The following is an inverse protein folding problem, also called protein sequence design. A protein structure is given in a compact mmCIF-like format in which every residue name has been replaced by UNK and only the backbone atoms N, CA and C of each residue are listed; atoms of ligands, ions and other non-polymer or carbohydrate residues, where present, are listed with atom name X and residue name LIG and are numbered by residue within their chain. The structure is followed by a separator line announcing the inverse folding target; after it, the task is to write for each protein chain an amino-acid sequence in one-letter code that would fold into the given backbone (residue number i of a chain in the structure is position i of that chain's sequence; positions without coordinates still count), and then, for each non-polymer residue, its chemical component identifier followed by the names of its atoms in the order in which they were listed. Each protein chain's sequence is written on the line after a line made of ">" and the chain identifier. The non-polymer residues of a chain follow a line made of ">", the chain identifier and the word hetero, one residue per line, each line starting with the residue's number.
data_IF_026014436541
#
_entry.id   IF_026014436541
#
_cell.length_a   1.000
_cell.length_b   1.000
_cell.length_c   1.000
_cell.angle_alpha   90.00
_cell.angle_beta   90.00
_cell.angle_gamma   90.00
#
_symmetry.space_group_name_H-M   'P 1'
#
loop_
_entity.id
_entity.type
_entity.pdbx_description
1 polymer ?
#
# COMPACT_ATOMS: atom_id res chain seq x y z
N UNK A 1 -15.12 -25.84 37.49
CA UNK A 1 -13.97 -26.61 36.58
C UNK A 1 -14.16 -25.94 35.08
N UNK A 2 -14.62 -27.08 34.46
CA UNK A 2 -14.60 -27.04 32.87
C UNK A 2 -15.13 -25.39 32.57
N UNK A 3 -16.32 -25.03 32.75
CA UNK A 3 -16.88 -23.79 32.31
C UNK A 3 -15.41 -22.54 32.51
N UNK A 4 -14.73 -22.20 33.53
CA UNK A 4 -13.64 -21.58 33.86
C UNK A 4 -12.25 -21.60 32.93
N UNK A 5 -12.16 -22.70 32.47
CA UNK A 5 -10.79 -23.47 31.74
C UNK A 5 -11.42 -22.82 30.24
N UNK A 6 -12.60 -22.91 29.82
CA UNK A 6 -13.37 -22.27 28.02
C UNK A 6 -13.36 -21.21 28.61
N UNK A 7 -13.64 -19.88 29.60
CA UNK A 7 -13.54 -18.81 29.51
C UNK A 7 -12.07 -18.40 29.45
N UNK A 8 -11.17 -18.69 30.33
CA UNK A 8 -9.91 -18.44 29.99
C UNK A 8 -8.97 -18.71 28.60
N UNK A 9 -9.06 -19.94 27.89
CA UNK A 9 -9.25 -19.90 26.77
C UNK A 9 -9.50 -19.10 25.71
N UNK A 10 -10.81 -18.83 25.93
CA UNK A 10 -11.41 -17.68 25.02
C UNK A 10 -11.04 -15.93 25.02
N UNK A 11 -10.59 -16.06 26.37
CA UNK A 11 -9.88 -14.62 26.62
C UNK A 11 -8.69 -14.87 26.24
N UNK A 12 -7.83 -16.05 26.09
CA UNK A 12 -6.24 -15.64 25.60
C UNK A 12 -6.31 -15.92 24.28
N UNK A 13 -7.55 -16.49 23.58
CA UNK A 13 -7.98 -16.37 22.07
C UNK A 13 -7.39 -15.34 21.79
N UNK A 14 -8.48 -14.90 22.19
CA UNK A 14 -9.24 -13.23 22.12
C UNK A 14 -7.66 -12.31 22.46
N UNK A 15 -7.12 -12.64 23.34
CA UNK A 15 -5.56 -11.66 23.51
C UNK A 15 -4.74 -11.99 22.63
N UNK A 16 -4.69 -13.23 22.11
CA UNK A 16 -3.46 -13.76 20.91
C UNK A 16 -3.95 -13.17 19.49
N UNK A 17 -5.02 -12.78 19.47
CA UNK A 17 -6.06 -12.19 18.07
C UNK A 17 -5.66 -10.85 17.69
N UNK A 18 -4.98 -9.95 18.95
CA UNK A 18 -5.23 -8.53 19.22
C UNK A 18 -3.71 -8.44 18.81
N UNK A 19 -2.60 -9.06 18.72
CA UNK A 19 -1.26 -9.24 18.54
C UNK A 19 -1.23 -8.54 16.73
N UNK A 20 -1.96 -9.47 16.05
CA UNK A 20 -1.76 -9.46 14.36
C UNK A 20 -3.06 -7.46 14.17
N UNK A 21 -3.17 -6.97 15.31
CA UNK A 21 -2.91 -5.42 14.74
C UNK A 21 -2.20 -4.99 14.47
N UNK A 22 -1.56 -4.57 13.08
CA UNK A 22 -0.59 -3.90 12.54
C UNK A 22 -1.42 -2.79 12.78
N UNK A 23 -0.24 -2.14 13.70
CA UNK A 23 -0.68 -0.75 14.13
C UNK A 23 -1.09 0.45 12.55
N UNK A 24 -2.41 0.41 12.28
CA UNK A 24 -2.85 0.67 10.69
C UNK A 24 -2.30 2.09 10.99
N UNK A 25 -0.95 1.88 10.17
CA UNK A 25 -0.35 3.16 9.41
C UNK A 25 -1.31 3.71 8.74
N UNK A 26 -1.48 5.17 9.02
CA UNK A 26 -2.41 5.95 8.82
C UNK A 26 -2.16 6.50 7.27
N UNK A 27 -3.03 5.96 6.48
CA UNK A 27 -2.88 6.25 4.89
C UNK A 27 -1.97 7.64 4.78
N UNK A 28 -1.19 7.87 3.83
CA UNK A 28 -0.43 9.35 4.06
C UNK A 28 -0.82 10.18 2.88
N UNK A 29 -1.16 11.54 3.22
CA UNK A 29 -1.79 12.23 1.82
C UNK A 29 -0.35 12.58 1.06
N UNK A 30 -0.88 12.45 -0.32
CA UNK A 30 -0.12 12.54 -1.65
C UNK A 30 -0.01 13.65 -1.89
N UNK A 31 1.06 14.56 -2.49
CA UNK A 31 1.21 15.47 -3.13
C UNK A 31 0.58 14.92 -4.89
N UNK A 32 0.07 16.36 -5.15
CA UNK A 32 -0.97 16.29 -6.66
C UNK A 32 -0.07 16.97 -8.04
N UNK A 33 -0.11 15.87 -9.16
CA UNK A 33 0.66 16.58 -10.30
C UNK A 33 -0.89 16.83 -11.23
N UNK A 34 -1.36 18.17 -11.77
CA UNK A 34 -2.21 18.49 -12.62
C UNK A 34 -2.23 18.03 -13.85
N UNK A 35 -2.23 17.10 -14.57
CA UNK A 35 -1.81 16.86 -15.80
C UNK A 35 -3.17 16.58 -16.64
N UNK A 36 -3.45 17.57 -17.95
CA UNK A 36 -3.98 17.84 -18.59
C UNK A 36 -5.79 18.70 -17.71
N UNK A 37 -5.38 19.48 -16.88
CA UNK A 37 -6.67 19.77 -15.93
C UNK A 37 -6.90 18.62 -15.03
N UNK A 38 -6.82 17.34 -15.12
CA UNK A 38 -6.93 16.28 -14.59
C UNK A 38 -6.56 15.70 -13.26
N UNK A 39 -6.21 15.71 -12.02
CA UNK A 39 -5.40 15.67 -10.20
C UNK A 39 -4.85 14.25 -10.28
N UNK A 40 -3.78 14.21 -10.29
CA UNK A 40 -3.73 12.61 -10.15
C UNK A 40 -2.42 12.62 -8.77
N UNK A 41 -2.72 11.48 -7.95
CA UNK A 41 -1.94 11.66 -6.59
C UNK A 41 -0.63 10.47 -7.41
N UNK A 42 0.68 11.52 -6.70
CA UNK A 42 1.34 10.46 -6.81
C UNK A 42 1.96 10.17 -5.65
N UNK A 43 2.99 8.92 -6.42
CA UNK A 43 3.65 7.85 -5.36
C UNK A 43 4.82 8.13 -4.56
N UNK A 44 4.81 9.48 -4.85
CA UNK A 44 6.61 9.84 -3.83
C UNK A 44 6.02 10.99 -3.34
N UNK A 45 6.56 11.80 -2.14
CA UNK A 45 6.76 13.11 -1.77
C UNK A 45 7.50 14.26 -2.44
N UNK A 46 7.23 14.88 -3.40
CA UNK A 46 7.80 15.57 -4.47
C UNK A 46 8.78 16.85 -3.77
N UNK A 47 8.18 17.41 -2.62
CA UNK A 47 8.81 18.40 -2.07
C UNK A 47 9.74 17.89 -1.27
N UNK A 48 10.31 17.30 -1.06
CA UNK A 48 11.58 16.06 -0.12
C UNK A 48 12.94 16.28 -1.46
N UNK A 49 12.54 16.75 -2.55
CA UNK A 49 13.29 16.31 -3.25
C UNK A 49 14.01 18.12 -3.13
N UNK A 50 13.22 19.25 -2.93
CA UNK A 50 14.33 20.76 -2.76
C UNK A 50 15.42 20.32 -1.72
N UNK A 51 16.44 21.24 -1.92
CA UNK A 51 17.79 21.32 -1.34
C UNK A 51 17.12 21.74 0.35
N UNK A 52 17.97 21.01 1.22
CA UNK A 52 17.66 20.95 2.74
C UNK A 52 17.13 22.33 3.23
N UNK A 53 17.92 23.82 3.11
CA UNK A 53 18.15 24.92 3.52
C UNK A 53 16.30 25.33 3.01
N UNK A 54 16.09 25.59 1.65
CA UNK A 54 14.71 25.71 0.79
C UNK A 54 13.26 24.68 1.78
N UNK A 55 13.81 23.56 2.22
CA UNK A 55 12.14 22.58 2.50
C UNK A 55 12.20 23.06 4.36
N UNK A 56 13.41 23.46 4.99
CA UNK A 56 13.53 23.97 6.07
C UNK A 56 12.98 25.53 6.13
N UNK A 57 13.37 26.70 5.48
CA UNK A 57 12.36 27.99 4.97
C UNK A 57 10.80 27.74 4.61
N UNK A 58 10.65 26.49 3.65
CA UNK A 58 9.29 26.84 3.29
C UNK A 58 8.32 26.19 4.89
N UNK A 59 8.71 25.13 5.28
CA UNK A 59 8.75 24.64 6.53
C UNK A 59 8.03 25.39 8.24
N UNK A 60 9.01 26.42 7.86
CA UNK A 60 9.25 27.52 8.72
C UNK A 60 7.90 28.64 8.48
N UNK A 61 7.97 28.92 7.13
CA UNK A 61 7.34 30.14 6.97
C UNK A 61 5.94 29.96 6.60
N UNK A 62 5.54 28.28 6.15
CA UNK A 62 3.80 28.46 5.98
C UNK A 62 3.63 27.14 6.69
N UNK A 63 4.39 27.39 8.28
CA UNK A 63 3.90 26.62 9.30
C UNK A 63 3.62 25.21 9.15
N UNK A 64 4.20 24.44 8.77
CA UNK A 64 3.68 23.00 8.25
C UNK A 64 3.56 22.11 9.42
N UNK A 65 4.23 22.32 10.35
CA UNK A 65 3.77 21.92 11.99
C UNK A 65 2.56 21.91 12.21
N UNK A 66 2.12 22.83 11.95
CA UNK A 66 0.33 23.25 12.67
C UNK A 66 -0.72 22.61 11.81
N UNK A 67 -0.34 21.83 10.61
CA UNK A 67 -0.77 20.60 10.11
C UNK A 67 -0.53 19.16 10.06
N UNK A 68 0.34 19.38 10.75
CA UNK A 68 1.11 17.89 11.22
C UNK A 68 -0.52 16.83 11.70
N UNK A 69 -1.03 15.87 11.14
CA UNK A 69 -1.52 14.52 11.13
C UNK A 69 -1.33 13.18 11.40
N UNK A 70 -1.90 12.53 12.04
CA UNK A 70 -1.44 10.87 11.20
C UNK A 70 -1.80 10.50 10.19
N UNK A 71 -2.49 11.44 9.26
CA UNK A 71 -2.64 11.27 8.01
C UNK A 71 -1.77 12.07 6.99
N UNK A 72 -1.40 12.92 7.11
CA UNK A 72 -0.34 14.09 7.11
C UNK A 72 0.64 14.16 7.76
N UNK A 73 2.09 13.58 8.18
CA UNK A 73 2.78 13.83 9.14
C UNK A 73 3.63 14.73 8.62
N UNK A 74 3.77 15.17 7.24
CA UNK A 74 4.66 16.02 6.72
C UNK A 74 4.21 17.70 6.93
N UNK A 75 2.90 17.89 7.22
CA UNK A 75 1.72 19.00 7.80
C UNK A 75 2.21 19.83 6.14
N UNK A 76 2.24 19.02 5.08
CA UNK A 76 1.27 19.69 3.56
C UNK A 76 0.89 18.71 3.20
N UNK A 77 0.37 18.94 1.79
CA UNK A 77 0.26 18.67 0.49
C UNK A 77 0.91 19.47 -0.34
N UNK A 78 1.65 19.33 -1.86
CA UNK A 78 1.83 20.57 -2.64
C UNK A 78 1.32 19.76 -3.76
N UNK A 79 0.66 21.02 -4.81
CA UNK A 79 -0.03 20.24 -5.66
C UNK A 79 0.81 21.11 -7.04
N UNK A 80 1.24 20.40 -8.04
CA UNK A 80 2.23 20.55 -9.35
C UNK A 80 1.17 20.69 -10.54
N UNK A 81 1.81 21.37 -11.30
CA UNK A 81 0.77 20.85 -12.61
C UNK A 81 1.78 21.20 -13.95
N UNK A 82 1.82 20.22 -15.13
CA UNK A 82 2.40 20.36 -15.91
C UNK A 82 2.17 21.32 -17.07
N UNK A 83 2.79 22.20 -17.72
CA UNK A 83 2.57 23.44 -18.72
C UNK A 83 3.49 22.94 -19.96
N UNK A 84 3.09 22.65 -20.92
CA UNK A 84 3.80 21.92 -22.07
C UNK A 84 4.81 20.81 -21.56
N UNK A 85 6.28 20.50 -21.60
CA UNK A 85 6.94 19.55 -20.61
C UNK A 85 7.38 19.74 -19.44
N UNK A 86 6.87 20.87 -18.43
CA UNK A 86 7.46 21.34 -17.27
C UNK A 86 6.53 21.13 -16.17
N UNK A 87 7.51 21.10 -15.12
CA UNK A 87 6.65 20.98 -13.81
C UNK A 87 6.53 22.58 -12.97
N UNK A 88 5.52 22.75 -12.98
CA UNK A 88 5.74 23.75 -12.27
C UNK A 88 4.77 23.66 -10.42
N UNK A 89 5.18 24.21 -9.47
CA UNK A 89 4.41 24.29 -8.07
C UNK A 89 3.17 25.42 -8.47
N UNK A 90 2.30 25.01 -8.30
CA UNK A 90 1.40 25.46 -8.12
C UNK A 90 0.92 26.14 -6.82
N UNK A 91 0.76 24.95 -5.77
CA UNK A 91 0.85 25.41 -4.27
C UNK A 91 0.90 24.45 -3.18
N UNK A 92 1.09 25.10 -2.18
CA UNK A 92 1.28 24.21 -1.13
C UNK A 92 -0.35 24.19 0.44
N UNK A 93 -0.66 23.18 0.10
CA UNK A 93 -1.38 23.33 1.16
C UNK A 93 -1.12 22.76 2.58
N UNK A 94 -1.80 23.64 3.52
CA UNK A 94 -1.10 23.35 5.04
C UNK A 94 -2.44 23.50 6.09
N UNK A 95 -2.21 24.58 7.03
CA UNK A 95 -4.00 24.76 7.31
C UNK A 95 -4.77 25.80 6.75
N UNK A 96 -3.97 26.51 5.21
CA UNK A 96 -4.23 27.09 4.28
C UNK A 96 -3.58 26.90 2.87
N UNK A 97 -4.14 27.60 1.82
CA UNK A 97 -3.30 27.05 0.59
C UNK A 97 -2.64 28.32 0.55
N UNK A 98 -1.32 28.02 0.38
CA UNK A 98 -0.31 29.35 0.02
C UNK A 98 -0.15 28.79 -2.02
N UNK A 99 -0.53 30.07 -2.29
CA UNK A 99 0.02 30.21 -3.66
C UNK A 99 0.92 31.44 -4.25
N UNK A 100 1.40 32.08 -3.41
CA UNK A 100 2.01 33.15 -3.21
C UNK A 100 3.69 32.74 -2.83
N UNK A 101 4.68 32.47 -3.44
CA UNK A 101 6.16 31.87 -3.00
C UNK A 101 7.23 32.94 -3.26
N UNK A 102 6.92 34.58 -3.56
CA UNK A 102 7.54 35.33 -3.53
C UNK A 102 8.49 35.28 -2.19
N UNK A 103 9.54 35.44 -2.58
CA UNK A 103 10.69 35.60 -1.37
C UNK A 103 11.21 34.46 -0.45
N UNK A 104 10.05 33.10 -1.08
CA UNK A 104 10.95 31.99 -0.56
C UNK A 104 11.35 30.83 -1.71
N UNK A 105 11.28 30.70 -2.92
CA UNK A 105 11.22 30.26 -3.75
C UNK A 105 11.82 30.57 -5.33
N UNK A 106 12.38 32.39 -4.83
CA UNK A 106 12.58 33.07 -5.72
C UNK A 106 13.70 32.58 -6.83
N UNK A 107 14.77 31.44 -6.54
CA UNK A 107 15.75 31.42 -7.33
C UNK A 107 15.12 30.33 -8.41
N UNK A 108 13.90 29.48 -8.00
CA UNK A 108 13.19 28.54 -9.19
C UNK A 108 12.09 29.36 -9.91
N UNK A 109 12.05 30.45 -9.71
CA UNK A 109 11.52 31.69 -10.37
C UNK A 109 11.12 31.77 -12.01
N UNK A 110 10.14 31.29 -12.87
CA UNK A 110 10.21 31.92 -14.19
C UNK A 110 10.48 33.59 -14.25
N UNK A 111 10.39 34.10 -15.64
CA UNK A 111 10.28 35.30 -15.87
C UNK A 111 8.46 35.74 -15.52
N UNK A 112 7.78 34.74 -15.44
CA UNK A 112 5.75 35.36 -15.08
C UNK A 112 5.46 34.99 -14.18
N UNK A 113 6.72 34.80 -12.66
CA UNK A 113 6.78 34.78 -11.59
C UNK A 113 5.93 33.37 -11.33
N UNK A 114 6.69 32.28 -12.03
CA UNK A 114 5.96 30.33 -11.61
C UNK A 114 6.75 30.16 -11.31
N UNK A 115 6.69 29.02 -9.89
CA UNK A 115 7.85 28.38 -9.60
C UNK A 115 8.14 27.26 -10.33
N UNK A 116 8.88 26.95 -11.09
CA UNK A 116 9.80 25.81 -11.76
C UNK A 116 10.27 24.92 -10.82
N UNK A 117 9.79 23.80 -10.92
CA UNK A 117 10.24 22.77 -10.29
C UNK A 117 11.23 21.79 -10.42
N UNK A 118 12.63 22.46 -10.42
CA UNK A 118 13.88 22.44 -11.27
C UNK A 118 14.50 21.15 -10.28
N UNK A 119 14.09 20.94 -9.58
CA UNK A 119 14.63 20.46 -8.55
C UNK A 119 13.74 19.04 -8.24
N UNK A 120 13.40 18.16 -8.94
CA UNK A 120 12.33 17.20 -9.16
C UNK A 120 12.92 16.61 -10.32
N UNK A 121 13.48 15.56 -10.05
CA UNK A 121 13.77 14.13 -10.91
C UNK A 121 13.33 13.37 -10.53
N UNK A 122 13.75 12.08 -11.57
CA UNK A 122 12.89 10.76 -11.27
C UNK A 122 11.97 10.07 -12.24
N UNK A 123 11.90 9.26 -11.54
CA UNK A 123 10.14 8.28 -12.19
C UNK A 123 9.10 8.34 -11.00
N UNK A 124 8.11 8.56 -11.36
CA UNK A 124 6.66 8.73 -10.49
C UNK A 124 5.82 7.99 -10.78
N UNK A 125 4.81 7.37 -10.28
CA UNK A 125 3.41 7.19 -10.81
C UNK A 125 2.29 8.00 -10.45
N UNK A 126 1.65 8.05 -11.32
CA UNK A 126 0.78 9.54 -10.91
C UNK A 126 -0.70 8.82 -10.98
N UNK A 127 -1.11 8.59 -10.08
CA UNK A 127 -2.86 7.74 -9.93
C UNK A 127 -4.12 9.31 -10.10
N UNK A 128 -5.16 8.67 -10.83
CA UNK A 128 -6.74 9.15 -11.13
C UNK A 128 -7.25 8.12 -11.16
N UNK A 129 -8.30 8.49 -11.04
CA UNK A 129 -10.10 7.62 -11.25
C UNK A 129 -10.23 6.54 -9.79
N UNK A 130 -10.92 5.78 -9.86
CA UNK A 130 -10.78 4.96 -8.47
C UNK A 130 -9.49 4.44 -8.23
N UNK A 131 -9.72 4.27 -6.92
CA UNK A 131 -8.27 3.86 -5.83
C UNK A 131 -8.81 2.01 -5.68
N UNK A 132 -7.88 1.13 -6.54
CA UNK A 132 -8.50 0.11 -6.44
C UNK A 132 -7.30 -0.60 -5.44
N UNK A 133 -6.44 -0.23 -5.25
CA UNK A 133 -5.64 -0.57 -4.04
C UNK A 133 -5.07 0.43 -3.03
N UNK A 134 -5.35 -0.05 -1.60
CA UNK A 134 -4.74 1.09 -0.56
C UNK A 134 -3.69 0.65 -0.06
N UNK A 135 -2.08 1.02 -0.62
CA UNK A 135 -1.45 0.48 0.36
C UNK A 135 -1.11 1.28 1.82
N UNK A 136 -0.61 0.51 2.98
CA UNK A 136 -0.72 0.99 4.26
C UNK A 136 0.25 2.88 4.08
N UNK A 137 1.17 2.92 3.21
CA UNK A 137 1.90 4.00 3.28
C UNK A 137 1.07 4.82 2.83
N UNK A 138 -0.01 4.44 1.89
CA UNK A 138 -0.34 5.64 0.78
C UNK A 138 0.05 5.80 -0.36
N UNK A 139 1.59 5.85 -0.64
CA UNK A 139 2.42 6.46 -1.51
C UNK A 139 2.12 5.12 -2.91
N UNK A 140 2.11 4.16 -2.72
CA UNK A 140 2.22 2.63 -3.19
C UNK A 140 0.90 2.31 -3.58
N UNK A 141 -0.32 3.05 -3.56
CA UNK A 141 -1.18 2.40 -3.61
C UNK A 141 -2.00 2.58 -5.36
N UNK A 142 -2.66 1.86 -5.54
CA UNK A 142 -2.98 1.63 -7.70
C UNK A 142 -4.07 2.45 -7.38
N UNK A 143 -4.21 3.04 -8.74
CA UNK A 143 -5.95 3.39 -9.34
C UNK A 143 -6.04 2.69 -10.70
N UNK A 144 -7.11 2.97 -11.47
CA UNK A 144 -7.90 2.85 -12.11
C UNK A 144 -6.98 3.16 -13.15
N UNK A 145 -6.78 4.98 -13.23
CA UNK A 145 -5.86 4.73 -14.41
C UNK A 145 -4.53 5.68 -13.79
N UNK A 146 -2.85 5.51 -14.35
CA UNK A 146 -2.37 5.78 -13.99
C UNK A 146 -1.20 6.27 -15.09
N UNK A 147 -0.31 7.07 -14.94
CA UNK A 147 0.50 7.77 -15.45
C UNK A 147 2.07 7.59 -15.16
N UNK A 148 3.05 6.70 -15.78
CA UNK A 148 4.58 6.93 -15.28
C UNK A 148 4.91 8.20 -16.04
N UNK A 149 5.87 8.74 -14.95
CA UNK A 149 5.89 10.08 -15.59
C UNK A 149 7.63 9.85 -15.61
N UNK A 150 8.39 10.26 -16.27
CA UNK A 150 10.29 10.28 -15.97
C UNK A 150 10.49 11.54 -15.83
N UNK A 151 10.95 12.51 -15.10
CA UNK A 151 11.12 13.50 -14.87
C UNK A 151 12.84 14.08 -14.86
N UNK A 152 13.82 14.74 -15.59
CA UNK A 152 15.00 15.52 -15.55
C UNK A 152 14.38 16.87 -15.28
N UNK A 153 15.09 17.72 -14.03
CA UNK A 153 15.15 18.65 -13.62
C UNK A 153 13.81 19.70 -13.67
N UNK A 154 12.85 18.83 -13.22
CA UNK A 154 11.92 19.52 -13.40
C UNK A 154 11.22 19.63 -15.02
N UNK A 155 11.51 18.82 -15.76
CA UNK A 155 11.23 18.53 -17.04
C UNK A 155 10.65 16.78 -17.66
N UNK A 156 9.68 16.77 -17.86
CA UNK A 156 8.88 15.67 -17.97
C UNK A 156 9.22 15.46 -19.55
N UNK A 157 10.47 14.06 -19.17
CA UNK A 157 11.57 13.54 -20.88
C UNK A 157 10.50 12.27 -21.16
N UNK A 158 9.67 11.59 -20.73
CA UNK A 158 8.64 10.59 -20.85
C UNK A 158 7.38 10.29 -20.18
N UNK A 159 6.46 9.78 -20.72
CA UNK A 159 4.91 9.93 -20.12
C UNK A 159 4.84 8.65 -20.56
N UNK A 160 3.69 7.42 -19.52
CA UNK A 160 3.47 6.37 -20.66
C UNK A 160 1.89 6.20 -19.73
N UNK A 161 0.82 6.44 -20.18
CA UNK A 161 -0.36 6.28 -19.44
C UNK A 161 -0.65 4.47 -19.28
N UNK A 162 -1.13 3.81 -18.41
CA UNK A 162 -1.78 2.58 -18.45
C UNK A 162 -3.32 2.79 -17.91
N UNK A 163 -4.49 1.67 -17.95
CA UNK A 163 -5.09 1.28 -17.41
C UNK A 163 -5.23 0.27 -16.16
N UNK A 164 -5.54 0.26 -15.25
CA UNK A 164 -5.67 -0.53 -14.13
C UNK A 164 -6.78 -1.60 -14.33
N UNK A 165 -7.26 -3.09 -13.28
CA UNK A 165 -8.09 -3.29 -13.57
C UNK A 165 -8.23 -4.23 -11.90
N UNK A 166 -9.71 -4.55 -11.38
CA UNK A 166 -9.50 -5.78 -10.08
C UNK A 166 -10.58 -6.78 -11.02
N UNK A 167 -10.22 -8.07 -10.45
CA UNK A 167 -10.94 -9.05 -10.23
C UNK A 167 -11.38 -9.58 -8.94
N UNK A 168 -12.56 -10.39 -8.31
CA UNK A 168 -12.93 -10.96 -7.15
C UNK A 168 -13.68 -9.91 -6.25
N UNK A 169 -14.37 -10.12 -5.53
CA UNK A 169 -14.72 -9.51 -4.98
C UNK A 169 -14.59 -9.46 -2.92
N UNK A 170 -13.54 -10.73 -2.99
CA UNK A 170 -13.62 -11.06 -1.14
C UNK A 170 -12.40 -10.59 -0.82
N UNK A 171 -12.37 -9.38 0.24
CA UNK A 171 -11.39 -9.55 1.04
C UNK A 171 -10.77 -10.08 1.84
N UNK A 172 -9.61 -10.74 2.56
CA UNK A 172 -9.71 -11.44 3.78
C UNK A 172 -10.22 -11.09 4.68
N UNK A 173 -10.21 -9.87 5.52
CA UNK A 173 -11.69 -9.47 6.48
C UNK A 173 -13.05 -9.92 6.84
N UNK A 174 -13.40 -10.01 5.23
CA UNK A 174 -14.50 -10.79 5.49
C UNK A 174 -14.79 -12.12 6.11
N UNK A 175 -13.78 -13.26 5.43
CA UNK A 175 -13.78 -14.66 5.90
C UNK A 175 -13.08 -15.01 6.16
N UNK A 176 -12.15 -14.32 6.95
CA UNK A 176 -11.10 -14.83 7.49
C UNK A 176 -11.36 -15.80 8.72
N UNK A 177 -12.73 -15.78 9.60
CA UNK A 177 -13.54 -16.60 10.96
C UNK A 177 -14.00 -17.95 9.62
N UNK A 178 -14.26 -17.74 8.56
CA UNK A 178 -14.83 -18.41 7.64
C UNK A 178 -14.12 -19.69 7.43
N UNK A 179 -12.83 -18.90 7.24
CA UNK A 179 -11.94 -19.81 6.35
C UNK A 179 -11.08 -20.83 7.50
N UNK A 180 -10.96 -20.34 8.60
CA UNK A 180 -10.25 -20.97 10.21
C UNK A 180 -11.65 -22.51 10.34
N UNK A 181 -12.65 -22.21 9.68
CA UNK A 181 -13.26 -23.51 9.78
C UNK A 181 -13.23 -24.71 8.60
N UNK A 182 -12.51 -24.12 7.42
CA UNK A 182 -12.48 -24.93 5.88
C UNK A 182 -11.44 -25.69 6.61
N UNK A 183 -10.21 -25.26 7.32
CA UNK A 183 -9.38 -26.17 7.13
C UNK A 183 -9.59 -27.42 7.66
N UNK A 184 -8.86 -28.71 7.23
CA UNK A 184 -9.17 -29.89 7.81
C UNK A 184 -7.89 -30.79 8.43
N UNK A 185 -7.66 -29.74 9.14
CA UNK A 185 -6.06 -30.39 10.05
C UNK A 185 -6.21 -31.11 10.70
N UNK A 186 -7.46 -31.85 10.74
CA UNK A 186 -7.35 -33.58 11.21
C UNK A 186 -6.87 -34.84 10.56
N UNK A 187 -6.58 -34.11 9.27
CA UNK A 187 -6.37 -35.12 7.89
C UNK A 187 -4.41 -35.22 8.36
N UNK A 188 -4.36 -34.13 8.86
CA UNK A 188 -2.42 -33.92 8.95
C UNK A 188 -2.00 -34.59 10.57
N UNK A 189 -1.48 -35.64 9.73
CA UNK A 189 -0.92 -36.49 10.79
C UNK A 189 0.10 -34.94 11.80
N UNK A 190 0.29 -34.09 12.13
CA UNK A 190 1.29 -33.28 12.62
C UNK A 190 1.42 -33.17 14.31
N UNK A 191 2.63 -33.27 15.01
CA UNK A 191 2.67 -33.09 15.78
C UNK A 191 1.75 -32.12 16.80
N UNK A 192 1.20 -32.12 17.52
CA UNK A 192 0.51 -31.27 18.83
C UNK A 192 1.25 -29.95 18.59
N UNK A 193 0.22 -28.83 18.55
CA UNK A 193 1.30 -27.37 18.52
C UNK A 193 0.32 -26.46 17.56
N UNK A 194 1.12 -25.42 17.30
CA UNK A 194 1.19 -23.98 16.70
C UNK A 194 2.03 -23.91 15.50
N UNK A 195 1.78 -24.13 14.16
CA UNK A 195 2.40 -23.47 12.80
C UNK A 195 2.03 -22.46 12.31
N UNK A 196 2.77 -21.77 12.20
CA UNK A 196 2.44 -20.31 11.49
C UNK A 196 3.13 -20.30 9.85
N UNK A 197 2.17 -19.84 9.46
CA UNK A 197 2.36 -20.02 7.84
C UNK A 197 2.45 -18.57 7.58
N UNK A 198 3.15 -17.63 6.49
CA UNK A 198 2.62 -16.72 5.73
C UNK A 198 2.15 -17.13 4.59
N UNK A 199 0.86 -16.85 3.84
CA UNK A 199 0.57 -17.30 3.06
C UNK A 199 0.34 -15.69 1.67
N UNK A 200 0.74 -16.17 0.56
CA UNK A 200 0.75 -14.77 -1.07
C UNK A 200 0.42 -15.28 -1.85
N UNK A 201 -0.62 -14.79 -2.70
CA UNK A 201 -0.64 -15.48 -4.19
C UNK A 201 0.82 -15.45 -5.08
N UNK A 202 0.95 -16.67 -5.72
CA UNK A 202 1.66 -16.87 -6.29
C UNK A 202 1.41 -16.93 -7.87
N UNK A 203 0.80 -17.24 -8.09
CA UNK A 203 0.42 -17.60 -9.38
C UNK A 203 -1.26 -16.97 -9.60
N UNK A 204 -1.76 -16.24 -10.81
CA UNK A 204 -2.82 -15.58 -11.31
C UNK A 204 -3.20 -16.03 -12.83
N UNK A 205 -4.74 -16.21 -12.93
CA UNK A 205 -4.98 -15.92 -14.41
C UNK A 205 -4.71 -15.34 -15.24
N UNK A 206 -5.39 -14.88 -16.36
CA UNK A 206 -5.16 -14.37 -17.50
C UNK A 206 -6.10 -12.74 -17.23
N UNK A 207 -7.51 -13.33 -16.33
CA UNK A 207 -8.89 -12.48 -15.60
C UNK A 207 -8.18 -12.21 -14.66
N UNK A 208 -7.35 -12.69 -13.33
CA UNK A 208 -6.91 -12.20 -12.57
C UNK A 208 -7.54 -13.00 -11.21
N UNK A 209 -7.62 -14.20 -11.22
CA UNK A 209 -7.91 -15.30 -10.15
C UNK A 209 -6.56 -15.62 -9.73
N UNK A 210 -6.52 -15.77 -8.26
CA UNK A 210 -5.39 -16.72 -7.43
C UNK A 210 -5.83 -18.02 -8.20
N UNK A 211 -4.82 -18.67 -8.57
CA UNK A 211 -4.74 -19.68 -8.95
C UNK A 211 -3.77 -20.77 -7.97
N UNK A 212 -2.68 -20.42 -7.77
CA UNK A 212 -1.51 -21.24 -7.06
C UNK A 212 -1.29 -19.59 -5.66
N UNK A 213 -1.05 -20.55 -4.21
CA UNK A 213 -0.72 -19.50 -2.61
C UNK A 213 0.44 -20.07 -2.99
N UNK A 214 1.36 -19.39 -2.55
CA UNK A 214 2.64 -20.12 -1.67
C UNK A 214 2.50 -19.74 -0.28
N UNK A 215 3.52 -20.41 0.41
CA UNK A 215 3.59 -21.42 2.05
C UNK A 215 4.43 -20.99 2.68
N UNK A 216 5.25 -19.93 2.91
CA UNK A 216 6.23 -20.10 3.78
C UNK A 216 6.23 -20.52 5.45
N UNK A 217 6.69 -21.45 5.79
CA UNK A 217 6.60 -21.61 7.76
C UNK A 217 7.34 -20.70 8.28
N UNK A 218 6.99 -19.96 9.08
CA UNK A 218 7.48 -18.92 9.98
C UNK A 218 7.73 -19.62 11.22
N UNK A 219 6.95 -20.40 11.92
CA UNK A 219 7.15 -20.82 13.26
C UNK A 219 6.84 -22.16 13.27
N UNK A 220 6.83 -23.27 14.72
CA UNK A 220 6.35 -23.91 15.13
C UNK A 220 6.78 -24.98 13.86
N UNK A 221 7.88 -24.82 13.15
CA UNK A 221 7.27 -26.09 11.88
C UNK A 221 9.17 -27.13 12.44
N UNK A 222 9.82 -26.91 13.25
CA UNK A 222 10.89 -27.72 13.42
C UNK A 222 10.92 -29.16 13.39
N UNK A 223 9.81 -29.50 14.50
CA UNK A 223 9.25 -31.17 14.09
C UNK A 223 8.60 -31.42 12.97
N UNK A 224 7.60 -30.56 11.82
CA UNK A 224 7.55 -31.09 10.67
C UNK A 224 8.44 -31.84 10.05
N UNK A 225 7.81 -32.84 9.01
CA UNK A 225 8.38 -33.66 8.25
C UNK A 225 8.19 -32.89 6.34
N UNK A 226 8.65 -33.05 5.74
CA UNK A 226 8.30 -32.28 4.44
C UNK A 226 7.27 -33.26 4.00
N UNK A 227 7.29 -34.20 4.12
CA UNK A 227 5.63 -34.43 3.74
C UNK A 227 4.59 -34.41 4.70
N UNK A 228 4.98 -33.42 5.90
CA UNK A 228 3.83 -32.94 6.47
C UNK A 228 3.40 -31.28 5.89
N UNK A 229 4.84 -30.95 5.66
CA UNK A 229 4.77 -29.52 5.29
C UNK A 229 4.03 -29.71 3.34
N UNK A 230 4.16 -30.51 2.89
CA UNK A 230 3.36 -30.47 2.05
C UNK A 230 1.56 -31.07 1.87
N UNK A 231 1.86 -30.96 2.48
CA UNK A 231 -0.11 -31.93 2.63
C UNK A 231 -0.28 -30.51 3.79
N UNK A 232 0.24 -29.70 4.66
CA UNK A 232 0.06 -28.29 5.01
C UNK A 232 -0.24 -27.32 3.36
N UNK A 233 0.75 -26.90 2.75
CA UNK A 233 0.27 -26.17 1.64
C UNK A 233 -0.61 -26.89 0.65
N UNK A 234 -0.56 -28.54 0.63
CA UNK A 234 -1.70 -28.94 -0.19
C UNK A 234 -3.68 -27.99 0.45
N UNK A 235 -3.46 -28.26 1.67
CA UNK A 235 -4.38 -28.13 2.52
C UNK A 235 -4.58 -26.20 2.77
N UNK A 236 -3.70 -25.92 2.47
CA UNK A 236 -3.81 -24.05 2.20
C UNK A 236 -4.45 -23.47 1.10
N UNK A 237 -3.68 -24.42 -0.52
CA UNK A 237 -4.14 -24.05 -1.48
C UNK A 237 -5.35 -24.27 -1.94
N UNK A 238 -6.40 -25.46 -1.04
CA UNK A 238 -7.94 -25.84 -1.27
C UNK A 238 -8.49 -24.95 -0.66
N UNK A 239 -8.07 -24.28 0.83
CA UNK A 239 -9.34 -23.73 1.73
C UNK A 239 -8.74 -21.98 0.66
N UNK A 240 -7.87 -21.86 0.28
CA UNK A 240 -8.12 -20.46 -0.05
C UNK A 240 -8.83 -20.13 -1.71
N UNK A 241 -8.66 -21.34 -2.17
CA UNK A 241 -9.22 -21.42 -3.54
C UNK A 241 -10.81 -21.67 -4.00
N UNK A 242 -11.07 -21.39 -2.52
CA UNK A 242 -12.82 -21.66 -2.07
C UNK A 242 -12.81 -20.11 -2.36
N UNK A 243 -12.39 -18.65 -2.17
CA UNK A 243 -12.88 -17.71 -2.33
C UNK A 243 -12.22 -17.28 -3.45
N UNK A 244 -13.17 -15.92 -3.98
CA UNK A 244 -12.58 -15.39 -5.10
C UNK A 244 -12.34 -14.01 -4.42
N UNK A 245 -11.35 -14.21 -4.13
CA UNK A 245 -10.69 -12.71 -3.68
C UNK A 245 -10.06 -11.49 -4.74
N UNK A 246 -10.24 -10.66 -4.14
CA UNK A 246 -10.11 -9.31 -4.57
C UNK A 246 -8.47 -8.96 -4.78
N UNK A 247 -8.17 -8.81 -6.50
CA UNK A 247 -7.05 -8.59 -6.63
C UNK A 247 -7.21 -7.67 -7.42
N UNK A 248 -5.83 -7.26 -8.04
CA UNK A 248 -5.54 -5.65 -9.26
C UNK A 248 -4.33 -6.13 -10.01
N UNK A 249 -4.88 -5.87 -10.88
CA UNK A 249 -3.67 -5.94 -12.27
C UNK A 249 -3.21 -4.27 -11.94
N UNK A 250 -1.98 -4.03 -12.37
CA UNK A 250 -1.53 -2.95 -12.71
C UNK A 250 -0.25 -3.26 -13.52
N UNK A 251 -0.44 -2.20 -14.80
CA UNK A 251 0.79 -2.35 -15.76
C UNK A 251 0.28 -3.99 -16.47
N UNK A 252 -0.23 -4.11 -16.34
CA UNK A 252 -0.33 -5.99 -16.86
C UNK A 252 0.02 -7.01 -15.66
N UNK A 253 0.63 -6.48 -14.56
CA UNK A 253 1.04 -7.88 -13.64
C UNK A 253 0.07 -7.43 -12.54
N UNK A 254 -0.73 -8.78 -12.15
CA UNK A 254 -1.75 -9.14 -11.00
C UNK A 254 -1.21 -9.09 -9.96
N UNK A 255 -1.82 -8.62 -8.85
CA UNK A 255 -1.50 -8.68 -7.29
C UNK A 255 -2.34 -8.96 -6.33
N UNK A 256 -1.95 -9.88 -5.62
CA UNK A 256 -3.25 -9.77 -4.46
C UNK A 256 -3.13 -8.31 -3.55
N UNK A 257 -4.81 -8.28 -2.51
CA UNK A 257 -4.49 -6.54 -1.83
C UNK A 257 -3.49 -6.42 -0.67
N UNK A 258 -3.00 -8.13 -0.16
CA UNK A 258 -1.82 -8.17 0.69
C UNK A 258 -0.56 -7.65 0.19
N UNK A 259 0.07 -6.75 0.26
CA UNK A 259 1.27 -6.75 0.46
C UNK A 259 2.68 -7.55 1.23
N UNK A 260 3.30 -8.67 0.41
CA UNK A 260 4.01 -9.27 0.95
C UNK A 260 3.39 -10.88 2.15
N UNK A 261 2.06 -11.07 1.44
CA UNK A 261 1.34 -12.27 2.21
C UNK A 261 0.27 -11.51 3.42
N UNK A 262 -0.24 -12.62 3.97
CA UNK A 262 -0.62 -13.14 5.40
C UNK A 262 -0.18 -13.65 6.73
N UNK A 263 -0.60 -13.97 7.52
CA UNK A 263 0.38 -14.80 8.20
C UNK A 263 -1.02 -15.53 9.14
N UNK A 264 -0.68 -16.61 8.64
CA UNK A 264 -2.25 -17.51 9.21
C UNK A 264 -1.42 -18.12 10.26
N UNK A 265 -2.07 -18.79 11.49
CA UNK A 265 -1.83 -19.94 12.40
C UNK A 265 -2.46 -20.82 12.37
N UNK A 266 -2.03 -22.22 12.16
CA UNK A 266 -2.72 -23.56 12.16
C UNK A 266 -2.30 -24.26 13.37
N UNK A 267 -3.43 -24.36 13.72
CA UNK A 267 -3.34 -25.18 15.41
C UNK A 267 -4.29 -26.85 15.23
N UNK A 268 -2.71 -27.90 15.50
CA UNK A 268 -2.89 -29.17 15.74
C UNK A 268 -3.43 -29.79 16.82
N UNK A 269 -4.01 -30.46 17.14
CA UNK A 269 -4.48 -31.15 18.17
C UNK A 269 -4.56 -32.04 18.64
#
# INVERSE_FOLDING_TARGET
>A
MKRLTYILSLIVLLLTLSHNVSAGTTIQAQDVIIINKVEHRVNKPLMFQIDSAGYLSLKEKLDFNSSTFSWNFRGHVATFEIRGNKLFLNSIETSKVHTDFNGLLDKYMDRKGRVFASWISGTFICGTGERLYVASNGFDSAYEQETELVVENGVVVSSRTYTNKTYGTVYLSDVTYKMSREFDLNKIKAPKGRVTVKIDASKFSNEGQVTEWSVEFWSGNDNLTAEIKEMIVREVNRVFNLFDWKTYCRDGEWHWLTQGGVTFPLIFQ
#
